data_IF_772980795704
#
_entry.id   IF_772980795704
#
_cell.length_a   1.000
_cell.length_b   1.000
_cell.length_c   1.000
_cell.angle_alpha   90.00
_cell.angle_beta   90.00
_cell.angle_gamma   90.00
#
_symmetry.space_group_name_H-M   'P 1'
#
loop_
_entity.id
_entity.type
_entity.pdbx_description
1 polymer ?
#
# COMPACT_ATOMS: atom_id res chain seq x y z
N UNK A 1 51.48 -14.25 44.36
CA UNK A 1 50.29 -14.72 45.03
C UNK A 1 49.51 -13.67 44.16
N UNK A 2 49.23 -14.20 42.90
CA UNK A 2 47.86 -15.16 42.57
C UNK A 2 46.57 -14.07 42.38
N UNK A 3 46.71 -13.83 40.97
CA UNK A 3 45.58 -14.04 39.85
C UNK A 3 45.16 -13.87 38.79
N UNK A 4 45.45 -14.58 37.96
CA UNK A 4 45.13 -15.00 35.99
C UNK A 4 43.48 -14.60 36.55
N UNK A 5 42.92 -13.76 35.62
CA UNK A 5 41.18 -14.55 35.49
C UNK A 5 41.39 -14.47 33.51
N UNK A 6 41.30 -15.74 33.00
CA UNK A 6 40.84 -16.74 32.17
C UNK A 6 39.92 -15.74 31.30
N UNK A 7 40.13 -16.12 29.97
CA UNK A 7 38.91 -16.06 28.73
C UNK A 7 37.48 -16.32 29.41
N UNK A 8 36.57 -15.54 28.55
CA UNK A 8 35.16 -15.19 27.85
C UNK A 8 35.47 -15.53 26.50
N UNK A 9 35.36 -16.87 26.02
CA UNK A 9 35.56 -17.47 25.04
C UNK A 9 34.08 -16.92 24.56
N UNK A 10 34.19 -15.99 23.25
CA UNK A 10 33.62 -15.81 22.28
C UNK A 10 33.37 -17.05 21.25
N UNK A 11 32.61 -17.66 21.41
CA UNK A 11 32.02 -18.46 20.43
C UNK A 11 32.13 -18.02 18.87
N UNK A 12 33.08 -18.24 18.34
CA UNK A 12 33.38 -17.74 16.56
C UNK A 12 31.96 -18.09 16.07
N UNK A 13 30.96 -17.52 15.72
CA UNK A 13 29.99 -17.98 15.09
C UNK A 13 30.02 -17.98 13.55
N UNK A 14 31.22 -18.36 13.11
CA UNK A 14 31.37 -17.94 11.36
C UNK A 14 29.61 -17.61 10.42
N UNK A 15 28.75 -16.79 10.19
CA UNK A 15 28.05 -16.43 9.80
C UNK A 15 28.75 -16.43 7.65
N UNK A 16 27.40 -17.54 7.40
CA UNK A 16 27.05 -17.70 5.83
C UNK A 16 26.73 -16.34 5.23
N UNK A 17 27.51 -16.29 4.15
CA UNK A 17 26.91 -14.84 3.24
C UNK A 17 25.61 -15.80 2.70
N UNK A 18 24.68 -14.79 2.42
CA UNK A 18 23.56 -14.69 1.97
C UNK A 18 23.64 -14.70 0.42
N UNK A 19 24.39 -13.96 0.00
CA UNK A 19 25.10 -13.83 -1.52
C UNK A 19 25.64 -14.69 -2.42
N UNK A 20 26.47 -15.14 -1.75
CA UNK A 20 27.74 -16.09 -2.34
C UNK A 20 27.85 -17.68 -1.77
N UNK A 21 27.03 -17.51 -0.43
CA UNK A 21 27.39 -18.85 0.45
C UNK A 21 28.52 -19.03 1.19
N UNK A 22 30.16 -18.16 0.78
CA UNK A 22 30.42 -18.25 1.66
C UNK A 22 31.14 -17.77 2.83
N UNK A 23 30.96 -18.80 4.40
CA UNK A 23 31.82 -18.56 5.52
C UNK A 23 32.52 -16.99 5.75
N UNK A 24 31.77 -16.17 6.43
CA UNK A 24 32.16 -15.23 7.09
C UNK A 24 32.57 -14.75 7.91
N UNK A 25 33.90 -14.16 8.56
CA UNK A 25 34.64 -14.25 9.75
C UNK A 25 33.59 -12.95 10.64
N UNK A 26 33.06 -13.38 12.33
CA UNK A 26 32.13 -12.72 12.27
C UNK A 26 32.65 -10.74 12.86
N UNK A 27 31.78 -10.21 12.67
CA UNK A 27 32.31 -8.63 13.00
C UNK A 27 33.11 -8.11 11.14
N UNK A 28 33.06 -8.66 10.26
CA UNK A 28 33.53 -8.28 9.12
C UNK A 28 32.10 -7.56 8.26
N UNK A 29 32.55 -6.05 8.00
CA UNK A 29 31.42 -5.19 7.67
C UNK A 29 30.99 -5.76 6.45
N UNK A 30 32.11 -6.58 5.33
CA UNK A 30 31.69 -6.89 4.17
C UNK A 30 32.61 -8.55 4.00
N UNK A 31 31.31 -9.28 2.83
CA UNK A 31 32.23 -10.59 2.62
C UNK A 31 33.24 -10.40 2.11
N UNK A 32 34.28 -11.05 1.94
CA UNK A 32 35.70 -10.85 1.53
C UNK A 32 36.09 -12.00 0.45
N UNK A 33 34.76 -12.55 -0.05
CA UNK A 33 34.21 -13.34 -1.51
C UNK A 33 33.46 -12.59 -2.31
N UNK A 34 32.83 -11.81 -2.52
CA UNK A 34 31.67 -11.38 -3.03
C UNK A 34 31.49 -9.67 -2.65
N UNK A 35 32.45 -9.13 -2.01
CA UNK A 35 32.41 -8.14 -1.20
C UNK A 35 30.84 -7.15 -0.75
N UNK A 36 29.85 -8.38 -0.88
CA UNK A 36 28.50 -7.88 -0.36
C UNK A 36 28.64 -7.42 1.52
N UNK A 37 28.00 -5.88 1.43
CA UNK A 37 27.50 -5.27 2.91
C UNK A 37 27.05 -6.80 3.73
N UNK A 38 27.54 -7.13 4.90
CA UNK A 38 27.05 -7.52 5.80
C UNK A 38 26.12 -7.13 6.64
N UNK A 39 26.28 -5.70 7.09
CA UNK A 39 25.77 -5.16 7.97
C UNK A 39 23.81 -5.31 7.74
N UNK A 40 23.72 -6.75 7.98
CA UNK A 40 21.94 -7.03 7.92
C UNK A 40 21.83 -6.58 9.87
N UNK A 41 21.09 -5.49 9.95
CA UNK A 41 20.55 -5.43 11.70
C UNK A 41 20.65 -6.36 12.44
N UNK A 42 21.76 -5.99 13.39
CA UNK A 42 21.58 -6.40 14.47
C UNK A 42 20.03 -7.06 15.41
N UNK A 43 19.86 -8.29 15.41
CA UNK A 43 18.50 -8.19 15.72
C UNK A 43 19.00 -7.58 17.49
N UNK A 44 17.97 -7.16 17.62
CA UNK A 44 17.75 -6.37 18.95
C UNK A 44 17.22 -7.01 19.91
N UNK A 45 18.14 -7.60 21.03
CA UNK A 45 17.29 -9.06 21.91
C UNK A 45 15.92 -8.24 22.51
N UNK A 46 14.80 -7.92 21.86
CA UNK A 46 13.62 -7.89 22.68
C UNK A 46 13.47 -8.13 23.88
N UNK A 47 13.94 -8.63 24.72
CA UNK A 47 13.76 -9.49 26.13
C UNK A 47 12.89 -8.81 26.98
N UNK A 48 12.57 -7.32 27.27
CA UNK A 48 11.60 -6.93 28.36
C UNK A 48 10.89 -5.67 27.41
N UNK A 49 10.70 -5.63 26.45
CA UNK A 49 10.12 -4.56 25.69
C UNK A 49 8.96 -4.93 25.56
N UNK A 50 7.95 -4.52 25.79
CA UNK A 50 6.25 -4.90 25.19
C UNK A 50 5.51 -3.87 24.19
N UNK A 51 4.95 -4.24 23.12
CA UNK A 51 4.08 -3.60 22.22
C UNK A 51 3.06 -3.40 22.56
N UNK A 52 2.62 -1.67 22.19
CA UNK A 52 1.33 -0.94 22.86
C UNK A 52 0.39 -1.64 21.83
N UNK A 53 -0.53 -2.03 22.05
CA UNK A 53 -1.92 -2.88 21.81
C UNK A 53 -2.53 -1.83 20.63
N UNK A 54 -2.47 -0.75 21.11
CA UNK A 54 -3.32 0.79 20.36
C UNK A 54 -2.59 1.59 19.15
N UNK A 55 -1.29 1.35 19.33
CA UNK A 55 -0.53 2.10 18.14
C UNK A 55 0.65 1.53 17.55
N UNK A 56 0.76 0.18 18.48
CA UNK A 56 2.29 -0.30 17.94
C UNK A 56 3.24 0.02 18.31
N UNK A 57 3.70 0.63 18.92
CA UNK A 57 4.69 1.59 19.68
C UNK A 57 5.42 0.55 20.90
N UNK A 58 6.75 0.34 20.55
CA UNK A 58 7.74 -0.11 21.39
C UNK A 58 8.00 0.34 22.84
N UNK A 59 7.21 0.26 23.77
CA UNK A 59 7.16 0.52 25.49
C UNK A 59 8.27 -0.52 26.12
N UNK A 60 8.98 0.62 27.04
CA UNK A 60 9.65 0.00 28.25
C UNK A 60 8.99 -0.81 29.29
N UNK A 61 9.47 -1.64 29.67
CA UNK A 61 9.06 -2.48 30.62
C UNK A 61 8.89 -1.15 32.25
N UNK A 62 9.12 -0.11 32.10
CA UNK A 62 8.77 0.71 33.15
C UNK A 62 7.67 1.46 33.09
N UNK A 63 7.14 1.71 31.91
CA UNK A 63 6.22 2.70 31.32
C UNK A 63 4.57 1.99 31.44
N UNK A 64 4.02 2.06 32.26
CA UNK A 64 2.86 1.36 32.21
C UNK A 64 1.58 2.16 31.42
N UNK A 65 2.16 3.28 30.67
CA UNK A 65 1.51 4.28 29.47
C UNK A 65 2.31 4.27 28.54
N UNK A 66 1.49 3.83 27.30
CA UNK A 66 2.23 4.23 26.26
C UNK A 66 2.81 5.84 25.88
N UNK A 67 3.88 6.48 26.01
CA UNK A 67 4.05 7.57 25.34
C UNK A 67 3.68 7.94 24.30
N UNK A 68 3.62 7.10 23.50
CA UNK A 68 2.90 8.09 22.07
C UNK A 68 1.28 8.25 21.80
N UNK A 69 0.53 7.23 22.76
CA UNK A 69 -0.79 7.64 22.38
C UNK A 69 -1.84 7.56 23.44
N UNK A 70 -1.09 7.32 24.40
CA UNK A 70 -1.73 7.63 26.47
C UNK A 70 -2.10 6.45 26.30
N UNK A 71 -1.84 5.19 25.42
CA UNK A 71 -3.06 3.79 26.14
C UNK A 71 -2.16 3.31 27.26
N UNK A 72 -2.42 2.81 28.37
CA UNK A 72 -2.24 1.50 29.18
C UNK A 72 -1.72 0.48 29.03
N UNK A 73 -0.59 -0.04 28.88
CA UNK A 73 0.52 -0.85 28.48
C UNK A 73 0.76 -1.74 30.00
N UNK A 74 -0.25 -2.68 30.14
CA UNK A 74 0.18 -3.67 31.06
C UNK A 74 1.16 -4.98 30.79
N UNK A 75 2.07 -5.09 31.85
CA UNK A 75 3.23 -5.84 31.48
C UNK A 75 2.23 -7.88 31.18
N UNK A 76 2.70 -7.87 30.54
CA UNK A 76 2.65 -9.50 30.33
C UNK A 76 2.50 -10.53 31.66
N UNK A 77 1.51 -10.77 32.05
CA UNK A 77 1.58 -11.76 33.16
C UNK A 77 2.57 -12.73 33.42
N UNK A 78 3.40 -13.26 33.91
CA UNK A 78 4.79 -13.91 33.59
C UNK A 78 3.97 -15.35 33.83
N UNK A 79 4.41 -15.78 32.48
CA UNK A 79 4.33 -17.44 32.29
C UNK A 79 4.36 -18.14 33.63
N UNK A 80 2.84 -19.08 33.52
CA UNK A 80 2.37 -20.04 34.52
C UNK A 80 3.41 -20.95 34.08
N UNK A 81 3.95 -21.31 36.00
CA UNK A 81 4.86 -22.68 35.81
C UNK A 81 3.75 -23.65 35.04
N UNK A 82 4.55 -24.54 34.23
CA UNK A 82 4.29 -25.82 33.02
C UNK A 82 3.91 -26.35 34.45
N UNK A 83 2.75 -27.21 34.57
CA UNK A 83 3.03 -28.62 35.51
C UNK A 83 3.74 -29.87 35.11
N UNK A 84 4.92 -30.07 35.67
CA UNK A 84 4.84 -31.76 35.26
C UNK A 84 3.54 -32.66 35.45
N UNK A 85 3.02 -32.86 34.86
CA UNK A 85 2.03 -34.05 35.11
C UNK A 85 2.71 -35.14 34.37
N UNK A 86 2.95 -36.20 35.38
CA UNK A 86 3.21 -37.59 35.66
C UNK A 86 2.22 -38.36 35.27
N UNK A 87 2.25 -38.95 34.06
CA UNK A 87 1.46 -39.34 33.23
C UNK A 87 1.77 -40.82 33.93
N UNK A 88 0.62 -41.39 34.38
CA UNK A 88 0.83 -43.22 34.68
C UNK A 88 1.11 -43.99 33.84
N UNK A 89 1.92 -44.93 33.52
CA UNK A 89 2.44 -46.05 32.27
C UNK A 89 0.89 -46.81 32.34
N UNK A 90 0.09 -47.16 32.07
CA UNK A 90 -1.59 -47.65 31.66
C UNK A 90 -0.86 -49.47 31.40
N UNK A 91 -0.32 -50.29 31.92
CA UNK A 91 -0.23 -51.68 31.75
C UNK A 91 -1.82 -52.22 32.22
N UNK A 92 -1.92 -52.95 31.13
CA UNK A 92 -2.71 -53.56 31.18
C UNK A 92 -3.08 -55.09 32.44
N UNK A 93 -4.26 -55.20 33.27
CA UNK A 93 -4.98 -56.05 33.45
C UNK A 93 -6.12 -55.71 34.94
N UNK A 94 -7.20 -56.45 34.82
CA UNK A 94 -8.16 -57.31 35.65
C UNK A 94 -9.42 -55.97 36.24
N UNK A 95 -10.20 -56.78 36.02
CA UNK A 95 -12.12 -56.26 36.67
C UNK A 95 -11.95 -56.00 37.89
N UNK A 96 -13.11 -55.71 38.41
CA UNK A 96 -13.31 -54.80 39.41
C UNK A 96 -14.27 -55.83 41.01
N UNK A 97 -13.67 -55.94 41.95
CA UNK A 97 -14.71 -56.38 42.67
C UNK A 97 -15.15 -55.53 44.14
N UNK A 98 -16.34 -55.82 44.67
CA UNK A 98 -17.15 -54.95 45.39
C UNK A 98 -16.71 -55.19 46.88
N UNK A 99 -17.32 -54.24 47.59
CA UNK A 99 -18.42 -54.62 48.79
C UNK A 99 -18.24 -54.04 50.10
N UNK A 100 -19.12 -53.39 50.00
CA UNK A 100 -19.93 -53.07 51.15
C UNK A 100 -19.21 -52.10 52.56
N UNK A 101 -19.88 -50.47 52.21
CA UNK A 101 -20.95 -50.03 53.20
C UNK A 101 -20.51 -49.92 55.18
N UNK A 102 -20.25 -48.53 55.42
CA UNK A 102 -20.15 -47.97 56.39
C UNK A 102 -20.40 -46.39 57.01
N UNK A 103 -22.10 -45.85 56.50
CA UNK A 103 -22.31 -45.26 57.53
C UNK A 103 -21.76 -44.08 57.39
N UNK A 104 -22.47 -42.94 56.56
CA UNK A 104 -22.35 -41.27 56.42
C UNK A 104 -23.24 -40.67 56.05
N UNK A 105 -23.47 -39.75 57.48
CA UNK A 105 -24.84 -39.35 58.22
C UNK A 105 -25.17 -38.31 56.83
N UNK A 106 -26.57 -38.11 56.43
CA UNK A 106 -27.50 -37.28 55.90
C UNK A 106 -27.45 -35.54 55.88
N UNK A 107 -26.84 -35.36 55.31
CA UNK A 107 -26.13 -33.82 55.10
C UNK A 107 -27.50 -33.40 54.31
N UNK A 108 -28.23 -32.70 54.55
CA UNK A 108 -29.52 -32.51 53.53
C UNK A 108 -29.01 -31.29 52.87
N UNK A 109 -28.06 -31.32 51.42
CA UNK A 109 -27.55 -30.06 51.19
C UNK A 109 -28.78 -29.28 50.22
N UNK A 110 -28.62 -28.28 50.46
CA UNK A 110 -29.91 -27.48 49.77
C UNK A 110 -29.54 -26.84 48.21
N UNK A 111 -28.95 -27.90 47.41
CA UNK A 111 -28.32 -27.81 46.04
C UNK A 111 -29.52 -28.50 45.00
N UNK A 112 -30.46 -28.17 44.72
CA UNK A 112 -30.95 -28.97 43.55
C UNK A 112 -30.39 -29.80 42.88
N UNK A 113 -30.90 -31.08 43.11
CA UNK A 113 -30.16 -32.32 41.95
C UNK A 113 -30.14 -31.97 40.89
N UNK A 114 -28.96 -32.23 40.04
CA UNK A 114 -28.53 -31.61 39.03
C UNK A 114 -29.54 -32.72 38.37
N UNK A 115 -30.20 -31.96 37.24
CA UNK A 115 -31.01 -32.31 36.42
C UNK A 115 -30.55 -34.07 35.24
N UNK A 116 -31.00 -35.10 35.58
CA UNK A 116 -30.67 -36.12 35.26
C UNK A 116 -30.86 -35.87 34.02
N UNK A 117 -30.27 -36.28 32.95
CA UNK A 117 -30.56 -36.11 31.75
C UNK A 117 -30.68 -37.66 31.34
N UNK A 118 -31.23 -38.41 31.91
CA UNK A 118 -31.10 -40.21 31.76
C UNK A 118 -32.70 -40.31 31.49
N UNK A 119 -33.96 -39.49 31.95
CA UNK A 119 -35.17 -40.00 32.17
C UNK A 119 -35.71 -39.76 30.28
N UNK A 120 -36.48 -40.96 30.17
CA UNK A 120 -36.60 -40.87 28.76
C UNK A 120 -38.00 -39.83 28.03
N UNK A 121 -38.58 -39.83 29.39
CA UNK A 121 -39.50 -38.58 29.29
C UNK A 121 -39.17 -36.99 28.96
N UNK A 122 -38.16 -36.52 29.66
CA UNK A 122 -37.42 -35.48 29.75
C UNK A 122 -37.07 -35.65 28.22
N UNK A 123 -36.75 -36.39 27.35
CA UNK A 123 -35.82 -36.32 25.97
C UNK A 123 -36.66 -35.49 24.96
N UNK A 124 -37.96 -36.13 25.20
CA UNK A 124 -39.01 -35.75 24.17
C UNK A 124 -39.83 -34.46 24.33
N UNK A 125 -39.56 -33.46 25.47
CA UNK A 125 -39.91 -32.35 25.36
C UNK A 125 -39.43 -31.16 25.50
N UNK A 126 -38.05 -31.28 25.09
CA UNK A 126 -36.99 -30.27 24.42
C UNK A 126 -36.60 -30.39 23.09
N UNK A 127 -37.33 -31.46 22.39
CA UNK A 127 -36.84 -31.06 20.55
C UNK A 127 -37.59 -29.83 20.18
N UNK A 128 -37.31 -28.57 19.70
CA UNK A 128 -37.90 -27.59 19.32
C UNK A 128 -38.00 -28.05 17.70
N UNK A 129 -39.18 -28.42 17.49
CA UNK A 129 -40.13 -28.81 16.22
C UNK A 129 -38.30 -28.98 15.19
N UNK A 130 -38.54 -30.39 14.29
CA UNK A 130 -37.11 -29.98 13.42
C UNK A 130 -37.41 -29.51 12.32
N UNK A 131 -38.47 -29.15 12.01
CA UNK A 131 -39.03 -28.02 10.94
C UNK A 131 -38.71 -26.54 11.77
N UNK A 132 -38.81 -25.81 12.98
CA UNK A 132 -38.60 -24.72 13.95
C UNK A 132 -37.06 -24.66 13.87
N UNK A 133 -35.77 -25.84 13.93
CA UNK A 133 -34.79 -25.66 13.61
C UNK A 133 -34.29 -25.36 12.16
N UNK A 134 -35.08 -25.99 11.45
CA UNK A 134 -34.77 -25.78 9.79
C UNK A 134 -34.68 -24.65 9.69
N UNK A 135 -36.31 -23.81 9.99
CA UNK A 135 -36.84 -22.06 9.94
C UNK A 135 -35.95 -21.39 10.79
N UNK A 136 -35.00 -21.71 11.72
CA UNK A 136 -33.94 -20.74 12.69
C UNK A 136 -32.63 -20.73 11.99
N UNK A 137 -32.63 -21.83 11.51
CA UNK A 137 -31.37 -22.45 11.05
C UNK A 137 -31.11 -21.44 9.08
N UNK A 138 -32.29 -21.42 8.58
CA UNK A 138 -32.24 -20.60 7.51
C UNK A 138 -31.93 -19.21 7.87
N UNK A 139 -32.70 -18.80 8.80
CA UNK A 139 -33.01 -17.56 9.20
C UNK A 139 -31.88 -16.81 9.71
N UNK A 140 -31.61 -17.47 10.22
CA UNK A 140 -30.02 -17.10 10.95
C UNK A 140 -28.66 -16.96 9.67
N UNK A 141 -28.55 -18.01 8.84
CA UNK A 141 -28.05 -17.94 7.31
C UNK A 141 -28.26 -16.23 6.78
N UNK A 142 -29.55 -16.28 6.62
CA UNK A 142 -30.47 -15.41 6.10
C UNK A 142 -29.86 -13.41 6.62
N UNK A 143 -30.45 -13.80 7.70
CA UNK A 143 -29.60 -12.72 8.90
C UNK A 143 -27.91 -12.57 8.43
N UNK A 144 -27.58 -13.59 9.25
CA UNK A 144 -26.02 -13.18 8.50
C UNK A 144 -25.50 -13.00 7.79
N UNK A 145 -25.86 -13.59 6.45
CA UNK A 145 -25.54 -13.48 4.82
C UNK A 145 -26.22 -12.34 4.43
N UNK A 146 -27.30 -11.77 5.09
CA UNK A 146 -27.77 -10.43 4.48
C UNK A 146 -27.06 -9.34 4.89
N UNK A 147 -27.17 -9.14 6.41
CA UNK A 147 -26.18 -8.76 7.12
C UNK A 147 -24.73 -8.61 6.46
N UNK A 148 -23.91 -9.10 6.56
CA UNK A 148 -22.72 -9.67 5.76
C UNK A 148 -22.88 -8.93 4.03
N UNK A 149 -23.74 -9.24 3.38
CA UNK A 149 -23.89 -8.71 1.85
C UNK A 149 -24.23 -7.11 1.92
N UNK A 150 -25.28 -6.66 3.15
CA UNK A 150 -25.36 -5.18 3.29
C UNK A 150 -24.05 -4.52 3.83
N UNK A 151 -23.40 -5.28 4.81
CA UNK A 151 -21.92 -4.09 4.91
C UNK A 151 -21.34 -4.46 3.74
N UNK A 152 -20.55 -5.42 2.78
CA UNK A 152 -19.65 -5.70 2.23
C UNK A 152 -20.55 -5.27 0.42
N UNK A 153 -21.45 -5.12 0.27
CA UNK A 153 -22.29 -5.25 -0.96
C UNK A 153 -23.91 -4.30 -0.40
N UNK A 154 -23.71 -3.05 -0.25
CA UNK A 154 -25.19 -1.62 0.07
C UNK A 154 -25.96 -2.35 -1.47
N UNK A 155 -26.79 -2.59 -1.30
CA UNK A 155 -28.10 -3.32 -1.91
C UNK A 155 -28.27 -1.78 -2.81
N UNK A 156 -27.93 -1.77 -4.21
CA UNK A 156 -28.03 -0.95 -5.03
C UNK A 156 -29.49 -0.92 -5.31
N UNK A 157 -30.67 -0.48 -5.83
CA UNK A 157 -31.72 -0.58 -6.72
C UNK A 157 -31.63 0.09 -7.80
N UNK A 158 -30.71 0.40 -8.23
CA UNK A 158 -30.28 0.93 -9.86
C UNK A 158 -29.44 0.19 -10.32
N UNK A 159 -29.08 -1.05 -9.70
CA UNK A 159 -27.69 -1.78 -10.52
C UNK A 159 -28.71 -2.74 -11.65
N UNK A 160 -29.54 -2.75 -11.41
CA UNK A 160 -30.98 -3.29 -12.60
C UNK A 160 -31.05 -2.49 -13.94
N UNK A 161 -30.72 -0.95 -13.51
CA UNK A 161 -31.29 0.12 -14.37
C UNK A 161 -30.24 0.17 -15.32
N UNK A 162 -30.31 -0.23 -16.83
CA UNK A 162 -29.34 0.06 -17.52
C UNK A 162 -29.53 0.96 -18.56
N UNK A 163 -30.19 2.06 -17.95
CA UNK A 163 -30.72 3.15 -19.21
C UNK A 163 -30.09 4.45 -18.36
N UNK A 164 -29.48 4.85 -18.76
CA UNK A 164 -28.81 6.21 -18.65
C UNK A 164 -30.17 7.43 -18.24
N UNK A 165 -30.03 8.04 -17.21
CA UNK A 165 -30.92 9.21 -16.67
C UNK A 165 -30.07 10.34 -16.54
N UNK A 166 -28.90 10.10 -16.28
CA UNK A 166 -28.18 11.40 -16.40
C UNK A 166 -27.35 12.10 -17.68
N UNK A 167 -27.15 13.16 -17.83
CA UNK A 167 -25.81 12.60 -19.20
C UNK A 167 -24.48 12.41 -18.59
N UNK A 168 -23.94 11.54 -18.72
CA UNK A 168 -22.46 11.12 -18.28
C UNK A 168 -21.33 12.25 -18.80
N UNK A 169 -21.01 12.82 -17.51
CA UNK A 169 -19.49 13.57 -17.12
C UNK A 169 -18.54 12.71 -18.07
N UNK A 170 -18.12 13.27 -19.40
CA UNK A 170 -16.92 12.28 -20.11
C UNK A 170 -15.74 13.35 -20.00
N UNK A 171 -15.56 14.06 -18.61
CA UNK A 171 -14.29 14.77 -18.62
C UNK A 171 -13.06 13.72 -17.96
N UNK A 172 -13.40 12.46 -17.28
CA UNK A 172 -12.42 11.99 -17.27
C UNK A 172 -12.98 10.08 -18.16
N UNK A 173 -13.08 9.95 -18.98
CA UNK A 173 -13.31 9.21 -20.15
C UNK A 173 -12.03 9.57 -21.24
N UNK A 174 -10.82 8.31 -20.27
CA UNK A 174 -9.30 8.21 -20.80
C UNK A 174 -8.33 8.89 -20.16
N UNK A 175 -8.75 9.08 -18.63
CA UNK A 175 -7.58 9.53 -17.89
C UNK A 175 -6.93 8.05 -16.89
N UNK A 176 -5.91 7.69 -17.23
CA UNK A 176 -5.48 6.23 -16.61
C UNK A 176 -5.17 6.79 -15.40
N UNK A 177 -5.42 6.44 -14.15
CA UNK A 177 -5.30 6.82 -12.46
C UNK A 177 -3.94 6.86 -12.51
N UNK A 178 -3.54 7.67 -11.44
CA UNK A 178 -2.24 8.27 -11.49
C UNK A 178 -0.77 7.04 -11.07
N UNK A 179 0.02 7.00 -11.88
CA UNK A 179 1.04 5.76 -12.26
C UNK A 179 2.28 6.27 -10.86
N UNK A 180 2.15 5.63 -9.76
CA UNK A 180 3.52 6.14 -8.72
C UNK A 180 4.59 5.20 -9.54
N UNK A 181 4.89 4.78 -10.30
CA UNK A 181 5.87 4.20 -10.80
C UNK A 181 6.03 4.35 -12.18
N UNK A 182 7.78 4.74 -12.81
CA UNK A 182 8.03 5.16 -14.03
C UNK A 182 8.29 3.41 -14.72
N UNK A 183 7.63 3.99 -15.66
CA UNK A 183 7.54 2.46 -16.63
C UNK A 183 8.72 2.77 -17.72
N UNK A 184 9.97 2.23 -16.67
CA UNK A 184 11.29 2.35 -17.31
C UNK A 184 12.24 1.79 -16.85
N UNK A 185 12.28 0.97 -16.13
CA UNK A 185 12.86 -0.22 -15.66
C UNK A 185 13.19 -1.75 -16.09
N UNK A 186 12.66 -2.08 -16.80
CA UNK A 186 12.65 -3.84 -17.15
C UNK A 186 12.18 -3.88 -18.93
N UNK A 187 12.67 -2.66 -19.67
CA UNK A 187 12.25 -3.30 -21.37
C UNK A 187 13.42 -2.88 -21.74
N UNK A 188 14.78 -3.70 -21.61
CA UNK A 188 15.86 -3.80 -22.60
C UNK A 188 14.70 -4.19 -24.33
N UNK A 189 14.53 -3.18 -25.32
CA UNK A 189 13.89 -3.46 -26.45
C UNK A 189 15.08 -3.41 -27.10
N UNK A 190 15.67 -4.56 -27.61
CA UNK A 190 16.56 -4.59 -28.85
C UNK A 190 16.54 -3.71 -29.69
N UNK A 191 17.50 -2.67 -29.86
CA UNK A 191 18.28 -1.81 -30.90
C UNK A 191 18.13 -1.74 -32.36
N UNK A 192 17.35 -3.50 -32.81
CA UNK A 192 17.44 -4.19 -33.95
C UNK A 192 16.56 -3.99 -34.73
N UNK A 193 15.25 -4.02 -34.06
CA UNK A 193 14.23 -4.25 -35.22
C UNK A 193 13.78 -3.49 -36.65
N UNK A 194 13.24 -3.53 -37.42
CA UNK A 194 13.43 -2.77 -38.45
C UNK A 194 12.08 -1.84 -38.46
N UNK A 195 12.49 -0.68 -38.84
CA UNK A 195 12.07 0.54 -38.96
C UNK A 195 10.88 0.92 -39.75
N UNK A 196 9.76 -0.41 -40.33
CA UNK A 196 8.95 0.40 -41.60
C UNK A 196 7.87 0.39 -41.14
N UNK A 197 6.58 0.74 -41.20
CA UNK A 197 4.52 1.09 -41.32
C UNK A 197 4.81 1.59 -39.98
N UNK A 198 5.50 0.88 -38.44
CA UNK A 198 4.96 1.28 -36.93
C UNK A 198 6.17 2.76 -36.45
N UNK A 199 6.75 3.07 -37.14
CA UNK A 199 7.56 4.59 -36.82
C UNK A 199 6.63 5.12 -36.91
N UNK A 200 6.46 5.98 -38.26
CA UNK A 200 5.49 6.99 -38.44
C UNK A 200 4.60 7.23 -37.07
N UNK A 201 3.94 5.48 -36.95
CA UNK A 201 2.60 5.94 -36.39
C UNK A 201 3.37 6.15 -34.67
N UNK A 202 4.03 5.58 -34.49
CA UNK A 202 4.72 5.79 -33.08
C UNK A 202 4.75 7.58 -32.97
N UNK A 203 5.39 7.34 -33.58
CA UNK A 203 6.23 9.25 -33.93
C UNK A 203 4.62 10.16 -33.86
N UNK A 204 3.72 10.09 -34.89
CA UNK A 204 2.71 11.06 -35.13
C UNK A 204 1.82 10.61 -33.43
N UNK A 205 1.56 9.26 -32.48
CA UNK A 205 1.29 8.81 -31.75
C UNK A 205 2.15 10.21 -30.21
N UNK A 206 3.47 10.17 -30.72
CA UNK A 206 3.92 10.87 -29.58
C UNK A 206 3.61 12.49 -29.72
N UNK A 207 3.38 13.23 -31.18
CA UNK A 207 3.25 14.35 -31.18
C UNK A 207 1.62 14.23 -30.95
N UNK A 208 0.56 13.72 -30.61
CA UNK A 208 -0.83 13.59 -30.33
C UNK A 208 -0.42 13.96 -28.74
N UNK A 209 -0.13 12.71 -27.97
CA UNK A 209 0.31 12.89 -26.87
C UNK A 209 1.14 14.24 -26.07
N UNK A 210 1.67 14.86 -26.73
CA UNK A 210 2.14 15.78 -26.75
C UNK A 210 0.85 17.25 -26.24
N UNK A 211 0.39 16.97 -27.34
CA UNK A 211 -0.61 18.21 -27.39
C UNK A 211 -2.41 18.01 -26.15
N UNK A 212 -1.72 16.48 -25.65
CA UNK A 212 -3.26 16.23 -24.66
C UNK A 212 -2.19 16.56 -23.66
N UNK A 213 -0.84 16.58 -23.72
CA UNK A 213 -0.14 16.76 -22.37
C UNK A 213 -0.39 18.03 -22.21
N UNK A 214 0.00 19.12 -23.14
CA UNK A 214 -0.01 20.53 -23.13
C UNK A 214 -1.18 21.06 -22.67
N UNK A 215 -2.69 20.26 -23.01
CA UNK A 215 -3.69 20.97 -22.86
C UNK A 215 -4.29 20.36 -21.07
N UNK A 216 -3.31 19.79 -20.76
CA UNK A 216 -3.69 19.01 -19.49
C UNK A 216 -2.84 20.17 -18.23
N UNK A 217 -2.00 20.92 -19.14
CA UNK A 217 -1.05 21.47 -18.42
C UNK A 217 -1.79 22.81 -17.95
N UNK A 218 -2.39 22.93 -19.29
CA UNK A 218 -3.56 24.26 -19.65
C UNK A 218 -4.42 24.70 -18.92
N UNK A 219 -5.28 23.04 -18.00
CA UNK A 219 -6.66 23.14 -17.67
C UNK A 219 -5.71 23.22 -16.22
N UNK A 220 -4.59 22.56 -16.06
CA UNK A 220 -3.87 22.69 -14.06
C UNK A 220 -3.55 23.66 -13.96
N UNK A 221 -3.18 25.04 -15.12
CA UNK A 221 -3.01 26.28 -14.57
C UNK A 221 -4.18 27.18 -14.64
N UNK A 222 -5.37 26.76 -15.20
CA UNK A 222 -6.31 27.47 -15.03
C UNK A 222 -6.73 27.21 -13.42
N UNK A 223 -7.19 25.73 -13.34
CA UNK A 223 -7.59 25.26 -12.04
C UNK A 223 -6.80 25.82 -10.97
N UNK A 224 -4.81 25.89 -10.78
CA UNK A 224 -4.72 26.39 -10.01
C UNK A 224 -5.16 28.19 -9.55
N UNK A 225 -5.42 28.94 -10.71
CA UNK A 225 -5.79 30.42 -10.40
C UNK A 225 -7.54 30.53 -9.95
N UNK A 226 -8.17 29.38 -10.26
CA UNK A 226 -9.62 29.05 -9.31
C UNK A 226 -9.69 28.87 -8.08
N UNK A 227 -8.61 27.58 -7.69
CA UNK A 227 -8.89 27.19 -6.45
C UNK A 227 -7.97 28.08 -5.73
N UNK A 228 -6.50 28.38 -5.77
CA UNK A 228 -6.23 29.82 -5.42
C UNK A 228 -7.00 30.76 -4.22
N UNK A 229 -7.81 31.53 -5.99
CA UNK A 229 -8.76 32.46 -5.20
C UNK A 229 -9.44 31.77 -4.41
N UNK A 230 -10.38 30.62 -4.28
CA UNK A 230 -11.18 30.28 -3.25
C UNK A 230 -10.53 30.12 -1.97
N UNK A 231 -9.00 29.48 -1.80
CA UNK A 231 -8.64 29.56 -0.57
C UNK A 231 -8.48 27.95 -0.20
N UNK A 232 -9.02 27.04 -1.01
CA UNK A 232 -9.63 25.83 -0.48
C UNK A 232 -8.03 24.88 -0.50
N UNK A 233 -7.42 24.89 0.95
CA UNK A 233 -6.45 23.79 0.48
C UNK A 233 -6.42 22.50 0.47
N UNK A 234 -7.51 21.92 0.66
CA UNK A 234 -7.72 20.36 0.20
C UNK A 234 -7.49 20.07 -1.31
N UNK A 235 -8.86 20.57 -1.93
CA UNK A 235 -8.32 21.19 -3.21
C UNK A 235 -6.82 21.49 -4.31
N UNK A 236 -6.40 22.21 -2.93
CA UNK A 236 -5.34 22.74 -3.71
C UNK A 236 -3.67 21.78 -3.44
N UNK A 237 -3.94 20.52 -2.43
CA UNK A 237 -3.37 19.64 -2.08
C UNK A 237 -3.29 18.41 -3.06
N UNK A 238 -4.76 18.21 -3.57
CA UNK A 238 -4.81 17.41 -4.64
C UNK A 238 -3.91 17.93 -6.14
N UNK A 239 -4.79 19.27 -6.07
CA UNK A 239 -4.69 19.88 -7.76
C UNK A 239 -2.84 19.90 -7.67
N UNK A 240 -1.74 19.83 -6.75
CA UNK A 240 -0.30 19.72 -6.75
C UNK A 240 -0.29 18.06 -6.61
N UNK A 241 -0.71 17.27 -6.82
CA UNK A 241 -0.89 15.69 -6.86
C UNK A 241 -0.60 15.44 -8.65
N UNK A 242 -2.07 16.11 -8.31
CA UNK A 242 -2.03 15.81 -10.53
C UNK A 242 -1.00 17.04 -10.73
N UNK A 243 -0.61 18.13 -11.07
CA UNK A 243 0.48 18.55 -11.63
C UNK A 243 1.70 17.92 -11.64
N UNK A 244 1.84 17.05 -10.70
CA UNK A 244 2.74 16.06 -10.54
C UNK A 244 2.85 14.76 -11.54
N UNK A 245 1.78 14.63 -11.56
CA UNK A 245 1.34 13.03 -11.97
C UNK A 245 1.51 13.77 -13.83
N UNK A 246 0.99 14.97 -14.16
CA UNK A 246 0.92 15.41 -15.93
C UNK A 246 2.96 16.16 -15.83
N UNK A 247 3.62 16.31 -14.85
CA UNK A 247 4.90 16.41 -15.41
C UNK A 247 5.65 14.68 -15.04
N UNK A 248 5.22 14.23 -14.51
CA UNK A 248 5.74 12.77 -14.98
C UNK A 248 5.59 12.16 -15.95
N UNK A 249 4.52 12.04 -16.66
CA UNK A 249 4.13 11.84 -17.74
C UNK A 249 4.39 12.66 -19.43
N UNK A 250 4.67 13.75 -18.96
CA UNK A 250 5.54 14.30 -19.98
C UNK A 250 7.32 13.90 -19.96
N UNK A 251 7.78 13.75 -18.49
CA UNK A 251 8.86 12.85 -18.90
C UNK A 251 9.13 11.95 -19.55
N UNK A 252 8.04 10.23 -19.11
CA UNK A 252 7.95 9.23 -19.84
C UNK A 252 7.53 9.53 -21.01
N UNK A 253 6.85 10.53 -21.85
CA UNK A 253 6.58 10.86 -23.07
C UNK A 253 8.07 11.08 -23.67
N UNK A 254 8.51 11.83 -22.87
CA UNK A 254 10.27 12.81 -23.51
C UNK A 254 11.55 11.31 -23.81
N UNK A 255 11.02 10.39 -22.40
CA UNK A 255 11.82 9.71 -22.85
C UNK A 255 11.40 8.13 -23.64
N UNK A 256 10.67 7.99 -24.06
CA UNK A 256 9.84 7.47 -25.20
C UNK A 256 10.36 7.81 -26.43
N UNK A 257 10.13 8.91 -26.78
CA UNK A 257 10.77 9.53 -27.83
C UNK A 257 12.49 9.76 -28.30
N UNK A 258 13.18 10.00 -27.11
CA UNK A 258 14.25 9.46 -26.96
C UNK A 258 14.44 8.36 -27.51
N UNK A 259 13.71 7.19 -27.48
CA UNK A 259 14.07 6.06 -27.65
C UNK A 259 13.48 5.56 -29.51
N UNK A 260 12.42 6.27 -29.78
CA UNK A 260 12.67 6.69 -31.35
C UNK A 260 13.38 6.89 -32.10
N UNK A 261 14.36 7.82 -31.57
CA UNK A 261 15.75 8.53 -31.95
C UNK A 261 17.16 7.48 -32.44
N UNK A 262 16.99 7.62 -33.86
CA UNK A 262 18.56 7.32 -34.69
C UNK A 262 19.23 8.09 -34.80
N UNK A 263 20.47 8.59 -34.86
CA UNK A 263 21.23 9.64 -35.24
C UNK A 263 20.93 10.17 -36.73
N UNK A 264 21.09 8.89 -37.26
CA UNK A 264 20.97 8.97 -38.94
C UNK A 264 19.16 8.44 -39.84
N UNK A 265 18.40 8.53 -39.00
CA UNK A 265 17.22 8.23 -39.36
C UNK A 265 16.13 8.61 -39.81
N UNK A 266 15.40 7.88 -40.78
CA UNK A 266 14.27 8.82 -41.54
C UNK A 266 13.54 9.79 -41.15
N UNK A 267 13.78 9.28 -40.05
CA UNK A 267 12.77 10.96 -39.07
C UNK A 267 13.45 11.08 -37.81
N UNK A 268 14.82 11.59 -37.95
CA UNK A 268 15.28 12.14 -36.81
C UNK A 268 15.38 13.91 -36.61
N UNK A 269 14.65 14.19 -38.03
CA UNK A 269 14.55 15.27 -37.79
C UNK A 269 13.29 15.90 -36.88
N UNK A 270 12.04 15.07 -37.16
CA UNK A 270 10.91 14.84 -36.40
C UNK A 270 11.27 14.47 -35.04
N UNK A 271 11.78 13.71 -34.60
CA UNK A 271 12.02 12.95 -33.52
C UNK A 271 13.08 13.96 -32.07
N UNK A 272 13.62 14.92 -33.16
CA UNK A 272 13.95 15.93 -32.51
C UNK A 272 13.49 17.56 -32.17
N UNK A 273 12.16 17.62 -32.86
CA UNK A 273 11.33 18.51 -32.83
C UNK A 273 10.40 18.11 -31.77
N UNK A 274 10.17 16.89 -31.93
CA UNK A 274 9.28 15.97 -30.54
C UNK A 274 9.93 16.37 -28.96
N UNK A 275 11.39 16.03 -29.04
CA UNK A 275 11.91 16.43 -27.87
C UNK A 275 12.06 17.85 -27.82
N UNK A 276 12.00 18.80 -28.71
CA UNK A 276 12.24 20.08 -28.24
C UNK A 276 11.14 20.82 -27.79
N UNK A 277 9.65 20.39 -28.35
CA UNK A 277 8.54 20.33 -27.97
C UNK A 277 8.07 19.88 -26.37
N UNK A 278 8.78 19.12 -26.43
CA UNK A 278 8.62 17.81 -24.70
C UNK A 278 9.83 18.52 -23.93
N UNK A 279 10.42 19.08 -24.07
CA UNK A 279 11.31 20.17 -22.95
C UNK A 279 11.00 21.41 -22.85
N UNK A 280 9.96 22.05 -23.86
CA UNK A 280 9.33 23.41 -23.40
C UNK A 280 8.08 22.88 -22.20
N UNK A 281 7.58 21.88 -22.96
CA UNK A 281 6.10 21.38 -21.86
C UNK A 281 7.10 21.40 -20.55
N UNK A 282 7.57 20.12 -20.39
CA UNK A 282 8.98 19.69 -19.14
C UNK A 282 8.88 20.90 -18.26
N UNK A 283 9.45 22.12 -18.81
CA UNK A 283 10.06 23.27 -18.17
C UNK A 283 9.04 24.20 -17.99
N UNK A 284 7.61 24.15 -18.44
CA UNK A 284 6.46 24.58 -17.95
C UNK A 284 5.61 24.15 -17.21
N UNK A 285 6.17 22.55 -16.77
CA UNK A 285 5.65 21.46 -15.70
C UNK A 285 6.22 22.05 -14.56
N UNK A 286 7.32 22.32 -14.90
CA UNK A 286 8.07 22.82 -13.46
C UNK A 286 7.74 23.46 -12.69
N UNK A 287 7.31 25.09 -13.87
CA UNK A 287 6.81 26.19 -12.98
C UNK A 287 5.52 26.09 -12.71
N UNK A 288 4.73 25.31 -13.32
CA UNK A 288 2.81 24.97 -12.84
C UNK A 288 3.57 24.25 -11.34
N UNK A 289 4.62 23.39 -11.64
CA UNK A 289 4.62 22.52 -9.81
C UNK A 289 4.76 23.28 -8.50
N UNK A 290 5.81 24.35 -9.30
CA UNK A 290 5.97 25.24 -8.37
C UNK A 290 5.33 25.94 -7.70
N UNK A 291 4.04 26.61 -8.69
CA UNK A 291 3.08 27.44 -8.64
C UNK A 291 1.94 26.68 -7.69
N UNK A 292 1.93 25.57 -7.86
CA UNK A 292 0.97 24.47 -6.84
C UNK A 292 1.47 24.54 -5.72
N UNK A 293 2.79 24.24 -5.57
CA UNK A 293 3.67 24.35 -4.14
C UNK A 293 3.06 25.47 -3.56
N UNK A 294 3.85 26.65 -4.43
CA UNK A 294 3.66 28.06 -3.26
C UNK A 294 1.91 28.20 -3.00
N UNK A 295 0.96 27.84 -3.47
CA UNK A 295 -0.54 28.07 -3.36
C UNK A 295 -0.71 26.89 -2.24
N UNK A 296 -0.30 26.19 -1.95
CA UNK A 296 -0.74 24.47 -1.01
C UNK A 296 0.48 25.24 0.15
N UNK A 297 1.13 25.75 0.64
CA UNK A 297 1.91 25.47 1.75
C UNK A 297 1.55 26.97 2.78
N UNK A 298 1.03 28.13 2.43
CA UNK A 298 -0.09 28.63 3.54
C UNK A 298 -1.21 28.70 3.65
N UNK A 299 -1.70 28.93 5.31
CA UNK A 299 -2.80 28.67 5.98
C UNK A 299 -3.85 29.10 4.75
N UNK A 300 -3.83 30.79 4.35
CA UNK A 300 -4.32 31.06 3.58
C UNK A 300 -3.82 31.38 2.17
N UNK A 301 -4.21 30.24 1.63
CA UNK A 301 -3.96 30.28 -0.24
C UNK A 301 -4.06 31.79 -0.80
N UNK A 302 -5.39 32.07 -0.33
CA UNK A 302 -5.47 33.77 -1.20
C UNK A 302 -4.46 34.69 -0.97
N UNK A 303 -3.87 34.94 0.18
CA UNK A 303 -2.85 35.78 0.53
C UNK A 303 -1.53 35.39 -0.54
N UNK A 304 -1.42 34.16 -1.02
CA UNK A 304 -0.36 34.62 -2.45
C UNK A 304 -0.47 34.37 -3.61
N UNK A 305 -2.07 34.75 -4.04
CA UNK A 305 -2.31 34.35 -5.59
C UNK A 305 -1.41 35.60 -6.32
N UNK A 306 -0.87 36.81 -6.41
CA UNK A 306 -0.04 37.51 -6.34
C UNK A 306 1.33 37.03 -6.63
N UNK A 307 1.88 36.15 -6.01
CA UNK A 307 3.08 35.15 -6.29
C UNK A 307 2.82 34.17 -6.97
N UNK A 308 1.38 33.55 -6.96
CA UNK A 308 1.17 32.73 -8.06
C UNK A 308 1.03 32.95 -9.21
N UNK A 309 0.46 34.19 -9.44
CA UNK A 309 0.55 34.48 -10.65
C UNK A 309 1.98 35.03 -11.51
N UNK A 310 2.39 35.44 -10.50
CA UNK A 310 3.82 36.05 -10.95
C UNK A 310 4.94 34.44 -11.37
N UNK A 311 4.42 33.73 -10.72
CA UNK A 311 5.80 32.45 -10.83
C UNK A 311 5.00 31.64 -12.07
N UNK A 312 3.58 31.69 -12.28
CA UNK A 312 3.40 31.37 -13.26
C UNK A 312 3.23 32.14 -14.83
N UNK A 313 3.73 33.48 -14.89
CA UNK A 313 3.89 34.37 -16.00
C UNK A 313 5.90 33.75 -16.35
N UNK A 314 6.32 33.17 -15.64
CA UNK A 314 7.65 32.59 -15.99
C UNK A 314 7.70 31.77 -16.85
N UNK A 315 6.90 31.08 -16.54
CA UNK A 315 6.32 29.69 -17.74
C UNK A 315 5.40 30.32 -19.19
N UNK A 316 5.19 31.44 -19.42
CA UNK A 316 4.50 31.88 -20.47
C UNK A 316 5.52 31.46 -22.02
N UNK A 317 6.20 31.36 -21.85
CA UNK A 317 7.27 31.69 -22.82
C UNK A 317 7.97 30.36 -23.75
N UNK A 318 7.43 29.27 -22.37
CA UNK A 318 7.14 28.31 -22.96
C UNK A 318 6.16 27.39 -23.83
N UNK A 319 4.87 27.67 -23.32
CA UNK A 319 3.80 27.66 -24.00
C UNK A 319 3.25 28.51 -25.29
N UNK A 320 4.51 29.87 -25.39
CA UNK A 320 4.22 30.61 -26.51
C UNK A 320 5.01 29.28 -27.79
N UNK A 321 6.20 29.17 -27.30
CA UNK A 321 7.19 28.17 -27.79
C UNK A 321 6.50 27.36 -28.23
N UNK A 322 6.01 26.61 -27.92
CA UNK A 322 5.11 25.10 -27.86
C UNK A 322 3.89 25.91 -28.98
N UNK A 323 3.30 26.80 -29.01
CA UNK A 323 1.89 27.05 -29.93
C UNK A 323 2.46 27.54 -31.02
N UNK A 324 3.82 27.97 -31.18
CA UNK A 324 4.31 28.42 -32.25
C UNK A 324 4.76 27.77 -33.18
N UNK A 325 5.64 26.42 -32.46
CA UNK A 325 5.61 25.40 -33.91
C UNK A 325 4.95 24.16 -33.64
N UNK A 326 4.12 24.04 -32.80
CA UNK A 326 3.32 22.52 -32.64
C UNK A 326 3.09 22.14 -34.02
N UNK A 327 2.11 22.96 -34.92
CA UNK A 327 1.52 23.08 -35.98
C UNK A 327 2.38 22.52 -37.29
N UNK A 328 3.57 23.54 -37.33
CA UNK A 328 4.59 23.47 -38.44
C UNK A 328 5.45 22.46 -38.18
N UNK A 329 5.54 21.52 -36.97
CA UNK A 329 6.73 20.35 -37.07
C UNK A 329 5.43 19.49 -36.94
N UNK A 330 4.13 19.27 -37.41
CA UNK A 330 4.08 17.99 -37.23
C UNK A 330 4.55 16.67 -38.59
N UNK A 331 4.68 15.65 -38.03
CA UNK A 331 5.39 14.87 -38.63
C UNK A 331 4.63 14.31 -40.48
N UNK A 332 5.33 14.09 -41.38
CA UNK A 332 5.36 13.66 -42.40
C UNK A 332 5.58 12.37 -43.11
N UNK A 333 4.90 12.05 -43.32
CA UNK A 333 5.43 10.36 -44.13
C UNK A 333 6.39 10.54 -45.02
N UNK A 334 7.83 9.70 -44.23
CA UNK A 334 8.50 9.92 -45.98
C UNK A 334 8.04 9.06 -47.22
N UNK A 335 7.96 9.51 -48.04
CA UNK A 335 7.46 9.18 -49.71
C UNK A 335 8.33 7.77 -50.04
#
# INVERSE_FOLDING_TARGET
>A
MSSTRSATGATDVAQVCHRCGALVPDGAASCPHCHAVTEVTQKIAVGDLTWCPSCGALVPPTDATCPKCGTLVRPAAAPRPVRDLDLPEIDDEGEPDSSRTGVMTRIESAIPPAADASSPAASRDRMPRPRAFAFAAIFAVAIVGGAALLITHPWDPTASITRASEPADTSMSGYPGSVDALSGQDRERDKDQPVSADAFDLIESAYERLSELEGAVGESETLLRETCGEGDAEALADGLEDARAVSLDVSNLISDIERLGDDDGTYAEDVEHLLTLGNWLRNRCDVLTEAWRLAAEPDDPSSVSSQVVSTLTGGRDYARLFDQNYDDWRPERAG
#
